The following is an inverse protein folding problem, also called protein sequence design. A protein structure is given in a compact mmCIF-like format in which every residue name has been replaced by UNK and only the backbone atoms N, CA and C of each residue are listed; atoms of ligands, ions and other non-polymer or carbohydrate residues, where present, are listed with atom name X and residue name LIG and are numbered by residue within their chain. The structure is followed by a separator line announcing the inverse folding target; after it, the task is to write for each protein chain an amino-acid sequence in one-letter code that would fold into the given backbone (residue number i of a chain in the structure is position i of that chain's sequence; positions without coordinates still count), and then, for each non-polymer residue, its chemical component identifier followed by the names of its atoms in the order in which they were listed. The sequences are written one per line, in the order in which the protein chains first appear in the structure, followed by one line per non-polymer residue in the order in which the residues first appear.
data_IF_580132830500
#
_entry.id   IF_580132830500
#
_cell.length_a   1.000
_cell.length_b   1.000
_cell.length_c   1.000
_cell.angle_alpha   90.00
_cell.angle_beta   90.00
_cell.angle_gamma   90.00
#
_symmetry.space_group_name_H-M   'P 1'
#
loop_
_entity.id
_entity.type
_entity.pdbx_description
1 polymer ?
#
# COMPACT_ATOMS: atom_id res chain seq x y z
N UNK A 1 -22.16 -6.92 -7.06
CA UNK A 1 -21.43 -6.64 -6.85
C UNK A 1 -19.99 -7.31 -6.06
N UNK A 2 -18.80 -7.38 -6.48
CA UNK A 2 -17.76 -8.30 -5.71
C UNK A 2 -17.47 -8.04 -4.28
N UNK A 3 -16.94 -9.09 -3.58
CA UNK A 3 -17.07 -9.29 -2.05
C UNK A 3 -15.79 -8.54 -1.90
N UNK A 4 -15.30 -7.81 -0.94
CA UNK A 4 -14.11 -7.28 -0.60
C UNK A 4 -14.00 -6.95 1.03
N UNK A 5 -13.16 -7.36 1.28
CA UNK A 5 -12.46 -7.39 3.12
C UNK A 5 -11.43 -6.32 2.78
N UNK A 6 -11.87 -5.20 3.40
CA UNK A 6 -10.29 -4.38 4.25
C UNK A 6 -9.90 -4.81 5.29
N UNK A 7 -8.65 -4.34 5.03
CA UNK A 7 -7.70 -4.42 6.23
C UNK A 7 -6.77 -3.21 6.15
N UNK A 8 -6.57 -2.66 7.22
CA UNK A 8 -5.64 -1.70 7.67
C UNK A 8 -4.77 -1.96 8.42
N UNK A 9 -3.50 -1.72 8.48
CA UNK A 9 -2.42 -1.46 9.18
C UNK A 9 -1.71 -0.29 9.88
N UNK A 10 -1.59 -0.43 10.91
CA UNK A 10 -1.06 0.46 12.11
C UNK A 10 0.15 0.61 12.71
N UNK A 11 0.39 0.86 13.49
CA UNK A 11 1.98 0.89 14.27
C UNK A 11 2.07 2.39 15.08
N UNK A 12 0.99 2.88 15.98
CA UNK A 12 1.00 3.53 17.41
C UNK A 12 0.94 4.81 16.34
N UNK A 13 0.65 4.99 15.09
CA UNK A 13 0.61 6.84 14.63
C UNK A 13 -1.08 7.03 14.54
N UNK A 14 -1.70 6.90 16.04
CA UNK A 14 -3.02 7.44 16.44
C UNK A 14 -3.27 8.89 14.87
N UNK A 15 -2.32 9.86 14.96
CA UNK A 15 -3.54 11.33 14.57
C UNK A 15 -3.26 10.71 12.76
N UNK A 16 -1.94 10.05 12.12
CA UNK A 16 -2.44 9.40 10.99
C UNK A 16 -3.76 8.47 10.79
N UNK A 17 -3.53 7.71 11.39
CA UNK A 17 -4.71 6.51 11.09
C UNK A 17 -5.98 6.93 11.50
N UNK A 18 -6.31 8.36 12.39
CA UNK A 18 -7.18 9.35 12.58
C UNK A 18 -7.84 9.67 10.95
N UNK A 19 -6.77 10.13 10.39
CA UNK A 19 -7.08 11.44 9.08
C UNK A 19 -7.39 9.99 7.95
N UNK A 20 -6.42 9.23 7.98
CA UNK A 20 -6.97 8.12 6.91
C UNK A 20 -8.11 7.41 6.86
N UNK A 21 -9.09 6.83 8.44
CA UNK A 21 -9.75 6.64 8.59
C UNK A 21 -11.19 7.51 8.19
N UNK A 22 -10.90 8.74 8.21
CA UNK A 22 -12.16 9.45 8.69
C UNK A 22 -12.48 9.89 6.72
N UNK A 23 -10.84 10.03 6.23
CA UNK A 23 -10.70 10.59 4.95
C UNK A 23 -11.62 8.95 3.95
N UNK A 24 -11.06 8.03 4.53
CA UNK A 24 -11.80 6.70 3.92
C UNK A 24 -13.20 6.45 4.11
N UNK A 25 -13.63 7.28 4.74
CA UNK A 25 -15.37 6.65 5.86
C UNK A 25 -16.07 7.94 4.62
N UNK A 26 -15.52 9.09 4.57
CA UNK A 26 -15.66 10.30 3.73
C UNK A 26 -16.04 9.95 1.74
N UNK A 27 -14.88 9.52 1.55
CA UNK A 27 -14.93 8.78 0.03
C UNK A 27 -15.17 7.71 -0.29
N UNK A 28 -14.87 6.58 0.43
CA UNK A 28 -15.64 5.13 -0.20
C UNK A 28 -17.25 5.19 -0.17
N UNK A 29 -17.30 4.45 -1.08
CA UNK A 29 -18.51 4.37 -1.66
C UNK A 29 -19.35 2.97 -2.15
N UNK A 30 -17.93 2.30 -1.73
CA UNK A 30 -18.49 0.51 -1.93
C UNK A 30 -18.61 -0.27 -0.67
N UNK A 31 -19.84 -0.87 -0.91
CA UNK A 31 -20.04 -2.11 -0.10
C UNK A 31 -18.71 -2.94 0.28
N UNK A 32 -18.40 -2.89 1.99
CA UNK A 32 -17.22 -3.70 1.89
C UNK A 32 -18.16 -4.78 2.76
N UNK A 33 -17.72 -6.27 2.93
CA UNK A 33 -17.99 -7.02 3.21
C UNK A 33 -17.87 -7.36 5.02
N UNK A 34 -16.64 -6.86 5.52
CA UNK A 34 -16.04 -6.92 6.37
C UNK A 34 -14.79 -5.96 6.63
N UNK A 35 -14.21 -5.26 7.79
CA UNK A 35 -13.44 -4.35 7.96
C UNK A 35 -12.31 -4.45 9.10
N UNK A 36 -11.14 -5.03 8.72
CA UNK A 36 -10.23 -5.16 9.62
C UNK A 36 -9.34 -4.41 10.16
N UNK A 37 -8.58 -3.75 11.65
CA UNK A 37 -7.60 -3.15 11.63
C UNK A 37 -6.63 -3.79 12.72
N UNK A 38 -5.61 -3.74 12.27
CA UNK A 38 -4.47 -4.62 12.96
C UNK A 38 -3.42 -3.17 13.57
N UNK A 39 -3.49 -3.51 15.00
CA UNK A 39 -2.36 -2.75 15.28
C UNK A 39 -1.00 -3.66 15.71
N UNK A 40 -0.16 -2.85 15.61
CA UNK A 40 1.04 -3.67 15.72
C UNK A 40 2.24 -2.99 17.15
N UNK A 41 1.87 -1.70 17.39
CA UNK A 41 2.39 -0.76 18.31
C UNK A 41 2.80 -2.06 19.52
N UNK A 42 2.19 -2.48 20.49
CA UNK A 42 1.87 -2.88 21.46
C UNK A 42 2.07 -2.11 22.62
N UNK A 43 1.24 -1.06 22.55
CA UNK A 43 0.89 0.05 23.24
C UNK A 43 -1.03 0.22 23.62
N UNK A 44 -0.98 -0.52 24.96
CA UNK A 44 -2.03 0.07 25.82
C UNK A 44 -3.00 0.87 25.06
N UNK A 45 -2.14 2.31 25.52
CA UNK A 45 -3.03 3.40 25.38
C UNK A 45 -3.26 3.77 23.85
N UNK A 46 -2.44 3.41 23.05
CA UNK A 46 -2.75 3.28 21.38
C UNK A 46 -4.40 2.73 21.55
N UNK A 47 -4.00 1.37 21.81
CA UNK A 47 -4.88 0.38 21.39
C UNK A 47 -6.55 0.76 22.08
N UNK A 48 -6.41 1.44 23.50
CA UNK A 48 -7.86 2.36 24.37
C UNK A 48 -8.20 2.99 23.20
N UNK A 49 -7.39 4.05 23.07
CA UNK A 49 -7.98 5.26 22.19
C UNK A 49 -8.43 4.55 20.89
N UNK A 50 -7.89 3.57 19.79
CA UNK A 50 -8.66 3.31 19.12
C UNK A 50 -9.64 2.68 18.89
N UNK A 51 -9.97 1.74 20.01
CA UNK A 51 -10.96 1.01 20.21
C UNK A 51 -12.13 1.76 20.58
N UNK A 52 -12.14 3.00 21.57
CA UNK A 52 -13.01 4.05 21.26
C UNK A 52 -13.81 4.37 20.28
N UNK A 53 -12.54 5.21 19.35
CA UNK A 53 -13.09 5.94 18.22
C UNK A 53 -13.78 5.08 17.43
N UNK A 54 -12.72 3.57 17.30
CA UNK A 54 -13.26 3.05 15.77
C UNK A 54 -13.65 1.54 15.95
N UNK A 55 -13.94 1.39 17.21
CA UNK A 55 -14.29 -0.36 17.58
C UNK A 55 -15.43 -0.51 17.07
N UNK A 56 -16.70 0.17 17.28
CA UNK A 56 -17.95 0.29 16.80
C UNK A 56 -17.67 -0.53 15.14
N UNK A 57 -16.74 0.44 14.22
CA UNK A 57 -16.94 0.34 12.74
C UNK A 57 -16.11 -0.73 12.31
N UNK A 58 -14.70 -0.99 13.01
CA UNK A 58 -14.00 -2.00 12.65
C UNK A 58 -13.70 -3.61 13.95
N UNK A 59 -13.17 -4.28 13.38
CA UNK A 59 -12.92 -5.36 13.79
C UNK A 59 -11.19 -5.37 13.91
N UNK A 60 -11.30 -5.08 15.11
CA UNK A 60 -9.92 -4.75 15.70
C UNK A 60 -9.31 -5.35 16.52
N UNK A 61 -8.09 -6.17 15.80
CA UNK A 61 -6.64 -7.04 15.77
C UNK A 61 -5.40 -6.19 16.34
N UNK A 62 -5.19 -6.38 17.93
CA UNK A 62 -4.16 -5.92 18.73
C UNK A 62 -2.98 -6.93 19.07
N UNK A 63 -2.13 -6.53 18.21
CA UNK A 63 -0.73 -7.77 18.58
C UNK A 63 -0.25 -7.66 20.01
N UNK A 64 0.02 -8.63 20.84
CA UNK A 64 0.75 -8.67 22.31
C UNK A 64 1.73 -8.65 21.98
N UNK A 65 2.42 -8.27 20.97
CA UNK A 65 3.98 -8.11 20.83
C UNK A 65 3.90 -7.67 19.36
N UNK A 66 5.07 -6.92 19.27
CA UNK A 66 5.79 -6.21 18.11
C UNK A 66 5.99 -7.37 17.10
N UNK A 67 5.27 -7.45 15.88
CA UNK A 67 5.27 -8.86 14.69
C UNK A 67 6.48 -8.28 13.42
N UNK A 68 5.85 -6.94 13.63
CA UNK A 68 6.18 -6.13 12.25
C UNK A 68 5.07 -6.33 11.01
N UNK A 69 5.52 -5.37 9.88
CA UNK A 69 4.03 -5.16 9.12
C UNK A 69 3.64 -6.33 8.09
N UNK A 70 4.56 -7.49 7.80
CA UNK A 70 4.58 -8.85 7.48
C UNK A 70 3.70 -9.56 7.51
N UNK A 71 4.11 -9.74 8.61
CA UNK A 71 3.25 -10.54 9.70
C UNK A 71 1.85 -10.46 10.55
N UNK A 72 1.76 -8.56 10.44
CA UNK A 72 0.54 -8.41 10.83
C UNK A 72 -0.18 -8.59 9.47
N UNK A 73 0.56 -8.36 8.40
CA UNK A 73 -0.80 -8.44 7.16
C UNK A 73 -1.25 -9.87 7.32
N UNK A 74 -0.25 -11.03 7.27
CA UNK A 74 -0.27 -12.49 7.16
C UNK A 74 -1.36 -13.22 7.68
N UNK A 75 -1.25 -12.85 9.23
CA UNK A 75 -2.27 -12.89 10.30
C UNK A 75 -3.59 -12.62 10.19
N UNK A 76 -3.80 -11.24 9.62
CA UNK A 76 -5.34 -10.39 9.38
C UNK A 76 -5.76 -11.48 7.72
N UNK A 77 -4.30 -11.37 6.90
CA UNK A 77 -5.35 -12.33 5.51
C UNK A 77 -6.06 -14.03 5.69
N UNK A 78 -5.16 -14.24 7.22
CA UNK A 78 -5.88 -15.62 7.26
C UNK A 78 -7.39 -15.56 7.87
N UNK A 79 -7.49 -14.28 8.49
CA UNK A 79 -9.35 -14.40 8.31
C UNK A 79 -10.40 -14.05 7.78
N UNK A 80 -9.41 -13.38 5.93
CA UNK A 80 -10.07 -12.93 4.97
C UNK A 80 -11.02 -14.34 3.82
N UNK A 81 -11.93 -14.39 3.57
CA UNK A 81 -13.01 -15.14 3.07
C UNK A 81 -13.36 -14.34 2.06
N UNK A 82 -13.17 -12.91 1.76
CA UNK A 82 -13.91 -12.75 0.51
C UNK A 82 -12.63 -12.94 -0.60
N UNK A 83 -13.03 -12.87 -2.22
CA UNK A 83 -11.85 -13.47 -2.98
C UNK A 83 -11.05 -11.92 -3.12
N UNK A 84 -11.28 -10.44 -2.42
CA UNK A 84 -10.95 -9.41 -2.91
C UNK A 84 -10.39 -9.05 -1.74
N UNK A 85 -9.42 -8.21 -1.33
CA UNK A 85 -8.86 -7.67 -0.01
C UNK A 85 -8.17 -6.28 -0.54
N UNK A 86 -9.41 -5.06 0.07
CA UNK A 86 -8.61 -3.73 -0.16
C UNK A 86 -7.65 -3.78 1.12
N UNK A 87 -6.43 -3.31 0.75
CA UNK A 87 -5.36 -3.07 1.76
C UNK A 87 -5.16 -1.47 1.52
N UNK A 88 -4.90 -1.40 2.62
CA UNK A 88 -4.03 0.12 3.70
C UNK A 88 -3.55 0.10 4.20
N UNK A 89 -2.77 1.57 4.14
CA UNK A 89 -1.51 1.60 5.30
C UNK A 89 -2.16 2.69 6.47
N UNK A 90 -2.05 3.38 7.28
CA UNK A 90 -2.42 4.11 8.22
C UNK A 90 -2.17 5.54 7.95
N UNK A 91 -1.28 5.87 7.06
CA UNK A 91 -0.44 7.18 6.36
C UNK A 91 -1.57 7.42 4.98
N UNK A 92 -2.48 7.27 4.59
CA UNK A 92 -2.87 7.79 3.66
C UNK A 92 -4.24 8.56 3.63
N UNK A 93 -4.12 9.47 2.85
CA UNK A 93 -5.59 10.33 2.91
C UNK A 93 -6.18 10.37 1.59
N UNK A 94 -7.70 10.08 1.86
CA UNK A 94 -8.52 9.72 0.34
C UNK A 94 -9.01 11.27 0.06
N UNK A 95 -9.08 11.68 -1.60
CA UNK A 95 -9.18 12.32 -1.74
C UNK A 95 -10.71 12.79 -2.86
N UNK A 96 -10.87 11.68 -3.35
CA UNK A 96 -12.28 11.29 -4.13
C UNK A 96 -13.01 10.12 -4.08
N UNK A 97 -14.31 10.14 -4.61
CA UNK A 97 -15.22 8.31 -4.20
C UNK A 97 -14.63 7.53 -5.78
N UNK A 98 -15.49 6.93 -5.30
CA UNK A 98 -15.83 5.96 -6.94
C UNK A 98 -13.61 5.12 -6.89
N UNK A 99 -12.49 5.12 -6.34
CA UNK A 99 -11.44 4.86 -6.41
C UNK A 99 -11.39 3.45 -6.43
N UNK A 100 -12.51 2.76 -5.10
CA UNK A 100 -12.35 1.03 -5.61
C UNK A 100 -13.09 0.59 -6.78
N UNK A 101 -14.26 1.01 -7.75
CA UNK A 101 -14.60 0.56 -8.69
C UNK A 101 -13.64 0.89 -10.07
N UNK A 102 -13.22 1.78 -9.69
CA UNK A 102 -11.97 2.19 -10.60
C UNK A 102 -10.75 1.47 -10.82
N UNK A 103 -10.48 0.44 -9.35
CA UNK A 103 -9.48 -0.23 -9.48
C UNK A 103 -9.91 -1.87 -10.00
N UNK A 104 -11.31 -1.91 -9.64
CA UNK A 104 -12.01 -3.24 -9.76
C UNK A 104 -11.58 -3.27 -11.37
N UNK A 105 -12.40 -2.17 -12.03
CA UNK A 105 -12.22 -1.71 -13.73
C UNK A 105 -11.03 -2.46 -14.11
N UNK A 106 -9.41 -1.77 -14.03
CA UNK A 106 -8.69 -1.82 -14.24
C UNK A 106 -8.01 -3.30 -14.30
N UNK A 107 -8.14 -3.47 -12.74
CA UNK A 107 -7.90 -5.23 -12.47
C UNK A 107 -8.64 -6.14 -13.29
N UNK A 108 -9.80 -5.73 -13.84
CA UNK A 108 -10.33 -6.68 -14.72
C UNK A 108 -10.59 -6.69 -16.35
N UNK A 109 -9.50 -6.15 -16.41
CA UNK A 109 -9.20 -5.47 -17.66
C UNK A 109 -8.03 -6.22 -18.09
N UNK A 110 -7.00 -6.48 -17.02
CA UNK A 110 -6.23 -7.50 -17.35
C UNK A 110 -5.73 -8.54 -15.83
N UNK A 111 -5.83 -9.36 -16.19
CA UNK A 111 -5.59 -10.48 -14.82
C UNK A 111 -4.01 -9.87 -14.44
N UNK A 112 -3.20 -9.64 -15.10
CA UNK A 112 -1.39 -9.89 -15.02
C UNK A 112 -1.41 -8.36 -14.34
N UNK A 113 -2.04 -7.65 -14.22
CA UNK A 113 -2.37 -6.28 -13.01
C UNK A 113 -2.60 -7.16 -11.56
N UNK A 114 -1.28 -6.85 -10.68
CA UNK A 114 -1.37 -7.35 -9.75
C UNK A 114 -1.81 -5.99 -8.46
N UNK A 115 -2.26 -4.57 -8.97
CA UNK A 115 -2.41 -3.54 -8.25
C UNK A 115 -2.73 -2.17 -8.72
N UNK A 116 -3.33 -1.71 -8.66
CA UNK A 116 -3.51 -0.10 -9.28
C UNK A 116 -2.96 0.72 -8.31
N UNK A 117 -2.12 1.18 -8.49
CA UNK A 117 -1.65 2.65 -7.37
C UNK A 117 -2.55 4.37 -7.49
N UNK A 118 -3.17 3.92 -6.32
CA UNK A 118 -3.80 5.18 -6.14
C UNK A 118 -3.22 7.04 -6.24
N UNK A 119 -2.32 6.89 -5.79
CA UNK A 119 -1.69 8.15 -5.99
C UNK A 119 -1.01 8.64 -6.66
N UNK A 120 -0.72 9.98 -6.76
CA UNK A 120 -0.22 10.72 -8.14
C UNK A 120 1.20 10.11 -8.08
N UNK A 121 1.35 10.36 -9.80
CA UNK A 121 2.66 10.12 -10.51
C UNK A 121 4.13 10.67 -9.75
N UNK A 122 3.74 11.80 -9.66
CA UNK A 122 4.64 12.63 -8.37
C UNK A 122 4.95 12.48 -7.26
N UNK A 123 3.79 11.82 -6.58
CA UNK A 123 4.08 11.36 -5.24
C UNK A 123 5.41 10.06 -5.53
N UNK A 124 4.52 9.10 -6.20
CA UNK A 124 5.20 7.75 -6.56
C UNK A 124 6.41 8.22 -7.24
N UNK A 125 6.68 9.02 -8.00
CA UNK A 125 8.01 9.19 -8.51
C UNK A 125 8.94 9.74 -7.61
N UNK A 126 9.21 10.38 -6.25
CA UNK A 126 9.86 10.81 -5.29
C UNK A 126 11.57 10.10 -5.63
N UNK A 127 11.34 8.93 -5.26
CA UNK A 127 12.36 8.28 -5.88
C UNK A 127 13.41 8.34 -7.38
N UNK A 128 12.91 8.63 -7.96
CA UNK A 128 13.25 8.86 -9.49
C UNK A 128 13.66 7.41 -9.98
N UNK A 129 13.02 6.27 -9.86
CA UNK A 129 13.35 5.13 -10.01
C UNK A 129 12.37 4.60 -10.98
N UNK A 130 11.00 5.16 -11.42
CA UNK A 130 9.87 4.73 -11.97
C UNK A 130 9.87 5.83 -13.07
N UNK A 131 9.48 4.51 -14.57
CA UNK A 131 8.68 5.55 -15.81
C UNK A 131 7.52 4.81 -16.10
N UNK A 132 6.61 5.44 -16.93
CA UNK A 132 4.72 5.42 -16.87
C UNK A 132 5.19 5.36 -18.24
N UNK A 133 4.20 4.02 -18.65
CA UNK A 133 3.92 3.45 -20.12
C UNK A 133 2.85 4.59 -20.83
N UNK A 134 2.76 3.91 -21.96
CA UNK A 134 1.78 4.83 -22.27
C UNK A 134 0.30 4.94 -21.69
N UNK A 135 -0.77 6.19 -21.45
CA UNK A 135 -1.89 6.04 -21.02
C UNK A 135 -2.76 5.29 -22.14
N UNK A 136 -3.79 4.38 -21.02
CA UNK A 136 -4.81 3.41 -21.42
C UNK A 136 -5.68 3.73 -20.58
N UNK A 137 -6.86 3.14 -21.05
CA UNK A 137 -8.08 3.53 -20.71
C UNK A 137 -8.89 2.46 -20.63
N UNK A 138 -9.85 2.38 -19.15
CA UNK A 138 -10.64 1.03 -19.60
C UNK A 138 -12.35 1.70 -19.12
N UNK A 139 -12.67 1.61 -20.00
CA UNK A 139 -14.20 3.12 -20.00
C UNK A 139 -13.95 4.39 -19.67
N UNK A 140 -14.21 5.18 -18.62
CA UNK A 140 -13.40 6.36 -18.17
C UNK A 140 -12.47 6.61 -18.28
N UNK A 141 -11.72 5.62 -16.90
CA UNK A 141 -10.55 5.45 -16.28
C UNK A 141 -9.33 4.82 -16.82
N UNK A 142 -8.48 6.18 -16.83
CA UNK A 142 -7.15 6.09 -17.64
C UNK A 142 -6.18 5.70 -16.47
N UNK A 143 -5.14 4.85 -16.93
CA UNK A 143 -3.98 3.75 -16.29
C UNK A 143 -2.75 4.04 -16.71
N UNK A 144 -1.67 3.89 -16.16
CA UNK A 144 -0.36 3.65 -16.99
C UNK A 144 0.29 2.26 -16.46
N UNK A 145 1.06 1.87 -17.13
CA UNK A 145 1.89 0.45 -16.35
C UNK A 145 3.07 1.59 -15.88
N UNK A 146 3.27 1.09 -14.77
CA UNK A 146 4.71 1.40 -14.01
C UNK A 146 6.14 0.44 -14.31
N UNK A 147 6.90 1.22 -14.73
CA UNK A 147 8.17 0.44 -15.43
C UNK A 147 9.20 0.56 -14.51
N UNK A 148 10.23 -0.33 -14.01
CA UNK A 148 11.19 0.32 -13.31
C UNK A 148 12.32 0.62 -13.86
N UNK A 149 13.09 1.73 -13.86
CA UNK A 149 14.28 1.76 -14.59
C UNK A 149 15.35 0.79 -14.48
N UNK A 150 15.94 0.77 -15.50
CA UNK A 150 17.04 -0.32 -15.75
C UNK A 150 18.19 -0.49 -13.84
N UNK A 151 18.33 -1.55 -13.83
CA UNK A 151 18.84 -2.12 -12.48
C UNK A 151 18.50 -1.74 -11.26
N UNK A 152 16.91 -1.53 -11.31
CA UNK A 152 16.19 -1.42 -10.19
C UNK A 152 14.67 -2.44 -10.38
N UNK A 153 14.64 -2.91 -9.40
CA UNK A 153 13.60 -3.82 -9.11
C UNK A 153 12.44 -3.91 -8.34
N UNK A 154 12.15 -2.46 -7.66
CA UNK A 154 11.10 -1.69 -7.10
C UNK A 154 10.23 -1.43 -8.01
N UNK A 155 8.58 -1.71 -7.53
CA UNK A 155 7.93 -1.07 -8.10
C UNK A 155 6.60 -2.09 -8.44
N UNK A 156 7.00 -3.04 -8.23
CA UNK A 156 6.24 -4.59 -9.10
C UNK A 156 5.32 -5.07 -8.03
N UNK A 157 5.16 -4.39 -6.95
CA UNK A 157 3.95 -5.12 -5.57
C UNK A 157 4.31 -4.06 -4.48
N UNK A 158 3.49 -3.54 -3.65
CA UNK A 158 3.59 -2.85 -2.32
C UNK A 158 2.44 -2.61 -1.49
N UNK A 159 2.62 -2.29 -0.56
CA UNK A 159 1.53 -2.46 0.36
C UNK A 159 0.90 -1.18 0.53
N UNK A 160 1.00 -0.29 -0.31
CA UNK A 160 -0.38 0.66 -0.72
C UNK A 160 -1.10 0.94 -0.60
N UNK A 161 -2.04 1.53 -0.42
CA UNK A 161 -3.59 1.37 -0.60
C UNK A 161 -4.33 0.50 -2.27
N UNK A 162 -5.09 -0.43 -2.20
CA UNK A 162 -5.42 -0.59 -3.21
C UNK A 162 -6.38 -2.08 -2.88
N UNK A 163 -6.49 -2.44 -4.30
CA UNK A 163 -7.06 -3.86 -4.19
C UNK A 163 -6.07 -4.76 -4.60
N UNK A 164 -6.01 -5.98 -3.53
CA UNK A 164 -5.18 -7.06 -4.02
C UNK A 164 -6.04 -8.53 -4.15
N UNK A 165 -5.85 -9.24 -4.94
CA UNK A 165 -6.92 -10.51 -5.15
C UNK A 165 -6.17 -11.36 -4.08
N UNK A 166 -7.11 -12.29 -3.69
CA UNK A 166 -6.48 -13.09 -2.32
C UNK A 166 -5.91 -14.65 -3.27
N UNK A 167 -6.45 -15.06 -4.50
CA UNK A 167 -6.23 -15.45 -5.22
C UNK A 167 -4.55 -15.65 -5.60
N UNK A 168 -4.26 -14.28 -5.83
CA UNK A 168 -2.64 -14.35 -6.19
C UNK A 168 -1.87 -13.80 -5.13
N UNK A 169 -2.75 -13.47 -3.64
CA UNK A 169 -1.58 -13.99 -2.47
C UNK A 169 -1.31 -14.97 -2.42
N UNK A 170 -2.10 -16.07 -2.03
CA UNK A 170 -2.38 -17.62 -2.53
C UNK A 170 -1.13 -18.24 -3.51
N UNK A 171 -1.32 -17.93 -4.92
CA UNK A 171 -0.33 -18.12 -5.99
C UNK A 171 0.99 -18.39 -5.62
N UNK A 172 1.61 -17.18 -4.92
CA UNK A 172 2.84 -17.24 -4.07
C UNK A 172 3.13 -18.20 -2.79
N UNK A 173 2.29 -18.88 -1.87
CA UNK A 173 2.19 -19.22 -0.65
C UNK A 173 2.49 -17.89 0.19
N UNK A 174 1.36 -17.15 0.09
CA UNK A 174 1.25 -15.92 0.75
C UNK A 174 3.19 -15.05 1.45
N UNK A 175 2.96 -14.41 1.91
CA UNK A 175 3.68 -13.08 2.21
C UNK A 175 4.92 -13.77 3.19
N UNK A 176 4.44 -15.23 3.80
CA UNK A 176 5.57 -15.45 5.53
C UNK A 176 6.82 -15.64 4.61
N UNK A 177 7.31 -15.93 3.50
CA UNK A 177 8.66 -16.72 3.23
C UNK A 177 9.02 -15.69 2.10
N UNK A 178 8.66 -14.48 2.49
CA UNK A 178 9.54 -12.94 1.87
C UNK A 178 9.96 -12.01 3.20
N UNK A 179 11.29 -11.50 2.72
CA UNK A 179 11.84 -10.68 3.79
C UNK A 179 11.33 -9.21 3.65
N UNK A 180 10.47 -8.49 2.32
CA UNK A 180 10.02 -7.46 2.30
C UNK A 180 9.22 -7.36 1.10
N UNK A 181 8.80 -6.10 0.56
CA UNK A 181 7.54 -5.63 -0.74
C UNK A 181 8.87 -6.35 -1.98
N UNK A 182 9.82 -5.72 -1.90
CA UNK A 182 10.29 -6.36 -3.05
C UNK A 182 11.11 -7.46 -3.35
N UNK A 183 11.24 -8.42 -2.42
CA UNK A 183 11.32 -9.50 -2.92
C UNK A 183 9.38 -10.25 -3.29
N UNK A 184 8.54 -10.07 -2.86
CA UNK A 184 7.30 -10.44 -2.84
C UNK A 184 7.12 -9.60 -4.18
N UNK A 185 7.26 -8.46 -4.66
CA UNK A 185 7.36 -7.79 -6.24
C UNK A 185 8.16 -8.65 -7.43
N UNK A 186 9.81 -9.09 -6.95
CA UNK A 186 10.04 -9.65 -7.93
C UNK A 186 10.03 -11.28 -8.23
N UNK A 187 8.75 -11.76 -6.98
CA UNK A 187 8.22 -13.04 -7.24
C UNK A 187 7.07 -13.01 -8.25
N UNK A 188 6.32 -11.61 -8.13
CA UNK A 188 5.00 -11.91 -9.05
C UNK A 188 5.53 -11.21 -10.58
N UNK A 189 6.73 -10.68 -10.40
CA UNK A 189 7.70 -10.00 -11.70
C UNK A 189 7.65 -11.24 -12.67
N UNK A 190 8.21 -12.28 -11.74
CA UNK A 190 8.89 -13.54 -12.24
C UNK A 190 7.09 -14.32 -13.10
N UNK A 191 6.06 -13.48 -12.44
CA UNK A 191 4.98 -14.86 -13.01
C UNK A 191 4.32 -13.47 -14.05
N UNK A 192 4.91 -13.05 -14.51
CA UNK A 192 4.67 -11.81 -15.70
C UNK A 192 3.18 -10.56 -15.05
N UNK A 193 3.47 -10.62 -13.57
CA UNK A 193 2.31 -9.61 -12.91
C UNK A 193 3.14 -8.33 -13.05
N UNK A 194 2.52 -7.29 -13.07
CA UNK A 194 2.57 -5.66 -13.13
C UNK A 194 1.84 -4.86 -12.66
N UNK A 195 2.44 -3.89 -11.77
CA UNK A 195 1.69 -2.49 -11.49
C UNK A 195 1.27 -2.18 -12.14
N UNK A 196 0.13 -1.03 -12.20
CA UNK A 196 -0.02 0.06 -12.55
C UNK A 196 -0.71 1.12 -12.01
N UNK A 197 -0.39 2.69 -12.25
CA UNK A 197 -1.01 3.70 -11.57
C UNK A 197 -1.85 4.24 -12.51
N UNK A 198 -2.57 4.73 -11.46
CA UNK A 198 -4.13 5.66 -11.78
C UNK A 198 -3.72 6.94 -12.58
N UNK A 199 -4.36 7.21 -13.64
CA UNK A 199 -4.21 8.36 -13.76
C UNK A 199 -5.07 9.83 -13.07
N UNK A 200 -6.07 9.86 -13.18
CA UNK A 200 -6.98 10.74 -11.65
C UNK A 200 -6.01 10.00 -10.12
N UNK A 201 -5.68 10.84 -9.66
CA UNK A 201 -4.90 9.78 -8.15
C UNK A 201 -6.68 10.08 -6.85
N UNK A 202 -6.17 9.32 -6.35
CA UNK A 202 -7.49 9.18 -5.32
C UNK A 202 -6.82 9.24 -3.67
N UNK A 203 -5.73 9.47 -3.56
CA UNK A 203 -5.01 9.12 -2.08
C UNK A 203 -3.47 10.15 -2.00
N UNK A 204 -3.72 10.65 -0.93
CA UNK A 204 -2.26 11.20 -0.71
C UNK A 204 -1.22 10.87 0.59
N UNK A 205 -0.01 10.67 0.03
CA UNK A 205 0.72 9.89 0.99
C UNK A 205 1.32 11.43 2.15
N UNK A 206 0.71 10.90 3.80
CA UNK A 206 1.16 11.68 4.89
C UNK A 206 1.98 11.45 5.49
N UNK A 207 3.10 10.02 5.33
CA UNK A 207 3.72 9.39 6.46
C UNK A 207 5.20 10.01 6.07
N UNK A 208 5.15 10.89 5.24
CA UNK A 208 6.55 11.16 4.99
C UNK A 208 7.86 11.58 6.37
N UNK A 209 6.93 11.93 6.98
CA UNK A 209 7.85 12.64 8.67
C UNK A 209 7.53 11.81 9.86
N UNK A 210 6.84 10.78 9.48
CA UNK A 210 6.62 9.72 10.39
C UNK A 210 6.61 8.22 10.29
N UNK A 211 7.95 8.61 9.76
CA UNK A 211 8.44 6.93 9.66
C UNK A 211 8.41 5.82 10.68
N UNK A 212 7.64 5.14 10.93
CA UNK A 212 8.32 4.11 11.98
C UNK A 212 8.81 2.47 11.45
N UNK A 213 10.23 2.94 11.64
CA UNK A 213 11.13 1.98 11.40
C UNK A 213 10.75 0.37 11.67
N UNK A 214 10.35 -0.52 10.83
CA UNK A 214 10.03 -1.91 11.01
C UNK A 214 11.23 -2.50 11.38
N UNK A 215 11.62 -2.84 12.70
CA UNK A 215 12.56 -3.91 13.48
C UNK A 215 13.08 -4.65 13.04
N UNK A 216 12.13 -5.61 12.29
CA UNK A 216 11.75 -6.91 11.69
C UNK A 216 12.37 -7.06 10.73
N UNK A 217 12.48 -5.50 9.66
CA UNK A 217 12.72 -5.52 8.47
C UNK A 217 14.35 -5.37 8.03
N UNK A 218 15.11 -5.92 7.67
CA UNK A 218 16.87 -6.34 7.00
C UNK A 218 16.26 -5.74 5.35
N UNK A 219 17.00 -3.93 5.66
CA UNK A 219 16.82 -3.39 4.48
C UNK A 219 17.67 -4.28 3.39
N UNK A 220 17.38 -4.43 1.97
CA UNK A 220 18.01 -5.20 0.92
C UNK A 220 19.42 -4.27 0.77
N UNK A 221 20.44 -4.80 0.47
CA UNK A 221 21.92 -4.68 0.50
C UNK A 221 22.12 -3.99 -0.91
N UNK A 222 20.56 -4.57 -1.36
CA UNK A 222 20.79 -4.32 -3.41
C UNK A 222 20.26 -3.05 -3.31
N UNK A 223 21.72 -1.90 -3.85
CA UNK A 223 21.58 -0.46 -4.53
C UNK A 223 22.22 -0.66 -5.50
N UNK A 224 21.57 -0.21 -6.58
CA UNK A 224 22.45 0.25 -7.56
C UNK A 224 24.07 0.75 -7.58
N UNK A 225 25.35 0.39 -7.85
CA UNK A 225 26.27 0.59 -7.47
C UNK A 225 26.36 2.08 -7.90
N UNK A 226 26.43 3.14 -6.92
CA UNK A 226 26.72 4.50 -7.53
C UNK A 226 25.12 5.46 -6.58
N UNK A 227 24.33 4.25 -6.46
CA UNK A 227 22.88 5.32 -5.63
C UNK A 227 23.35 6.00 -4.61
N UNK A 228 22.88 7.33 -4.72
CA UNK A 228 23.26 8.23 -3.71
C UNK A 228 22.54 7.90 -2.12
N UNK A 229 23.69 7.87 -1.37
CA UNK A 229 23.28 7.58 0.22
C UNK A 229 22.96 8.66 0.48
N UNK A 230 22.36 8.44 1.81
CA UNK A 230 21.20 8.95 2.31
C UNK A 230 21.61 10.66 2.75
N UNK A 231 23.36 11.01 2.38
CA UNK A 231 23.74 12.58 3.10
C UNK A 231 24.09 12.71 1.43
N UNK A 232 23.75 12.29 0.51
CA UNK A 232 23.70 12.67 -0.79
C UNK A 232 22.31 13.09 -0.92
N UNK A 233 21.41 12.53 -0.91
CA UNK A 233 20.10 12.93 -1.01
C UNK A 233 19.79 14.03 0.02
N UNK A 234 19.94 14.32 1.24
CA UNK A 234 19.81 15.55 1.73
C UNK A 234 20.29 17.22 0.69
N UNK A 235 21.67 17.01 0.29
CA UNK A 235 22.66 17.66 -0.60
C UNK A 235 21.45 17.84 -1.81
N UNK A 236 20.59 17.25 -2.47
CA UNK A 236 19.64 16.99 -3.70
C UNK A 236 18.62 18.03 -3.33
N UNK A 237 18.21 17.58 -2.26
CA UNK A 237 17.26 18.28 -2.03
C UNK A 237 17.14 19.55 -1.31
N UNK A 238 18.58 20.62 -1.02
CA UNK A 238 18.64 21.65 -0.48
C UNK A 238 18.94 22.12 -1.77
N UNK A 239 19.75 21.73 -3.15
CA UNK A 239 20.04 22.33 -4.09
C UNK A 239 18.68 22.61 -5.03
N UNK A 240 17.57 21.73 -4.66
CA UNK A 240 16.13 21.99 -5.61
C UNK A 240 15.53 23.05 -4.61
N UNK A 241 16.15 23.96 -3.72
CA UNK A 241 15.45 25.26 -3.15
C UNK A 241 16.57 26.69 -3.68
N UNK A 242 17.12 26.74 -4.78
CA UNK A 242 17.34 27.99 -5.12
C UNK A 242 16.13 28.83 -5.95
N UNK A 243 15.99 30.08 -5.13
CA UNK A 243 15.20 30.92 -5.55
C UNK A 243 15.32 31.30 -7.37
#
# INVERSE_FOLDING_TARGET
MKKITFVLTSCGRIELLNKTLESFFKFNDYALEKMYLVEDSFNQNVYSEIKKRWGKKLTLLFNEKKKGQIKSIVETYKLVNTPLIFHCEDDWEYTRKNFIQDCLKIMDSDEKIIQVWLESKESASRLDIFEYGPLQKVGNVGFRKVICKEGWEWGYFSFRPGIKRLSDYKLIGGYDNFKNELDIGVEYKKRGYYTVIIENPAVIDIGDDHHVSDVTRKWPKRRKAGAPTGLKRLWKHLKSFKF
#
